data_IF_414020585551
#
_entry.id   IF_414020585551
#
_cell.length_a   1.000
_cell.length_b   1.000
_cell.length_c   1.000
_cell.angle_alpha   90.00
_cell.angle_beta   90.00
_cell.angle_gamma   90.00
#
_symmetry.space_group_name_H-M   'P 1'
#
loop_
_entity.id
_entity.type
_entity.pdbx_description
1 polymer ?
#
# COMPACT_ATOMS: atom_id res chain seq x y z
N UNK A 1 13.72 -6.00 21.77
CA UNK A 1 12.18 -5.96 21.25
C UNK A 1 12.61 -5.36 20.04
N UNK A 2 12.94 -5.90 19.01
CA UNK A 2 12.66 -5.30 17.36
C UNK A 2 11.29 -4.76 17.13
N UNK A 3 10.85 -3.95 17.32
CA UNK A 3 9.60 -3.05 16.63
C UNK A 3 9.59 -3.58 15.13
N UNK A 4 9.35 -4.88 14.65
CA UNK A 4 8.96 -4.67 13.13
C UNK A 4 7.90 -3.65 12.75
N UNK A 5 8.46 -2.37 12.44
CA UNK A 5 7.75 -1.39 12.14
C UNK A 5 6.68 -2.25 10.36
N UNK A 6 5.55 -1.92 11.18
CA UNK A 6 4.65 -2.83 9.66
C UNK A 6 4.63 -1.61 8.68
N UNK A 7 5.38 -0.68 8.45
CA UNK A 7 5.22 0.25 7.47
C UNK A 7 6.24 0.86 7.23
N UNK A 8 6.31 1.45 6.43
CA UNK A 8 7.85 2.34 5.69
C UNK A 8 8.86 1.81 5.95
N UNK A 9 9.33 -0.32 4.67
CA UNK A 9 10.28 -0.75 4.35
C UNK A 9 10.99 0.38 3.26
N UNK A 10 12.32 0.31 3.07
CA UNK A 10 13.24 0.79 1.53
C UNK A 10 12.16 0.47 0.46
N UNK A 11 12.01 -0.89 0.26
CA UNK A 11 11.19 -0.86 -1.16
C UNK A 11 9.56 -0.21 -1.02
N UNK A 12 8.83 -0.35 0.10
CA UNK A 12 7.67 0.80 -0.06
C UNK A 12 7.94 1.75 -0.64
N UNK A 13 8.72 3.23 0.27
CA UNK A 13 8.96 3.97 0.11
C UNK A 13 9.97 4.56 -1.14
N UNK A 14 10.51 3.33 -1.90
CA UNK A 14 10.43 3.49 -3.42
C UNK A 14 9.54 3.52 -3.76
N UNK A 15 8.47 2.47 -3.86
CA UNK A 15 7.30 2.36 -4.82
C UNK A 15 6.45 3.66 -4.61
N UNK A 16 6.45 3.98 -3.33
CA UNK A 16 5.45 5.26 -3.01
C UNK A 16 6.30 6.80 -3.93
N UNK A 17 7.09 6.93 -3.76
CA UNK A 17 7.95 7.76 -4.63
C UNK A 17 7.49 7.62 -5.87
N UNK A 18 7.80 6.34 -6.29
CA UNK A 18 7.56 5.90 -8.05
C UNK A 18 6.21 6.42 -8.87
N UNK A 19 5.80 6.17 -7.83
CA UNK A 19 3.88 5.91 -7.71
C UNK A 19 3.57 7.87 -7.91
N UNK A 20 3.71 8.01 -7.25
CA UNK A 20 3.89 9.85 -6.83
C UNK A 20 4.85 10.39 -8.19
N UNK A 21 5.95 10.22 -8.38
CA UNK A 21 6.43 10.81 -9.70
C UNK A 21 5.29 10.49 -11.11
N UNK A 22 4.64 9.25 -11.16
CA UNK A 22 3.81 8.50 -12.18
C UNK A 22 2.65 9.53 -11.69
N UNK A 23 1.83 10.32 -11.18
CA UNK A 23 1.16 10.85 -10.86
C UNK A 23 -0.30 9.73 -10.78
N UNK A 24 0.33 8.64 -10.14
CA UNK A 24 -0.98 7.84 -10.06
C UNK A 24 -1.76 8.18 -8.63
N UNK A 25 -3.09 8.00 -8.74
CA UNK A 25 -3.55 8.25 -7.59
C UNK A 25 -3.60 6.50 -6.52
N UNK A 26 -3.26 6.56 -5.81
CA UNK A 26 -3.36 5.24 -5.05
C UNK A 26 -3.73 5.37 -3.65
N UNK A 27 -3.75 4.57 -2.90
CA UNK A 27 -4.13 4.31 -0.98
C UNK A 27 -3.04 3.64 -0.26
N UNK A 28 -2.98 3.71 0.49
CA UNK A 28 -1.96 2.89 1.38
C UNK A 28 -2.80 3.05 2.80
N UNK A 29 -2.26 1.86 2.75
CA UNK A 29 -2.73 1.02 4.37
C UNK A 29 -4.28 0.59 4.57
N UNK A 30 -4.85 0.35 2.73
CA UNK A 30 -6.47 0.34 2.32
C UNK A 30 -6.77 -0.46 2.49
N UNK A 31 -8.13 -0.77 3.02
CA UNK A 31 -8.52 -2.56 2.75
C UNK A 31 -9.48 -2.13 2.15
N UNK A 32 -9.09 -3.20 0.73
CA UNK A 32 -9.73 -2.94 -0.39
C UNK A 32 -10.51 -3.69 -0.41
N UNK A 33 -11.41 -4.68 0.46
CA UNK A 33 -12.93 -5.21 0.70
C UNK A 33 -13.11 -5.27 2.24
N UNK A 34 -14.97 -4.66 2.06
CA UNK A 34 -15.11 -4.19 3.40
C UNK A 34 -15.26 -5.97 4.65
N UNK A 35 -15.64 -6.68 3.85
CA UNK A 35 -15.68 -8.01 4.44
C UNK A 35 -14.32 -8.69 5.06
N UNK A 36 -13.13 -8.02 4.50
CA UNK A 36 -11.85 -8.58 4.82
C UNK A 36 -10.86 -7.00 5.54
N UNK A 37 -11.95 -6.71 6.55
CA UNK A 37 -11.06 -5.39 6.79
C UNK A 37 -9.48 -5.95 7.92
N UNK A 38 -9.35 -7.18 8.01
CA UNK A 38 -7.95 -8.09 8.41
C UNK A 38 -6.63 -7.96 7.51
N UNK A 39 -7.06 -7.78 6.01
CA UNK A 39 -6.48 -8.12 5.11
C UNK A 39 -5.96 -6.39 4.25
N UNK A 40 -5.38 -5.72 5.00
CA UNK A 40 -5.13 -4.57 4.71
C UNK A 40 -3.76 -4.27 3.67
N UNK A 41 -3.93 -4.22 2.32
CA UNK A 41 -2.50 -4.41 1.48
C UNK A 41 -1.96 -2.49 1.72
N UNK A 42 -0.49 -2.88 1.28
CA UNK A 42 0.33 -1.58 1.32
C UNK A 42 -0.03 -0.67 0.77
N UNK A 43 -0.61 -1.26 -0.76
CA UNK A 43 -1.06 0.34 -1.53
C UNK A 43 -2.17 -0.46 -2.90
N UNK A 44 -3.03 0.37 -2.77
CA UNK A 44 -4.41 0.01 -3.33
C UNK A 44 -4.50 1.21 -4.56
N UNK A 45 -4.78 0.52 -5.06
CA UNK A 45 -5.53 1.02 -6.80
C UNK A 45 -6.79 1.28 -7.15
N UNK A 46 -7.37 2.19 -6.51
CA UNK A 46 -9.04 1.52 -6.33
C UNK A 46 -9.82 2.08 -7.50
N UNK A 47 -9.44 2.26 -8.64
CA UNK A 47 -9.74 2.80 -9.99
C UNK A 47 -9.47 1.65 -10.96
N UNK A 48 -8.29 0.72 -10.65
CA UNK A 48 -7.76 -0.13 -11.23
C UNK A 48 -8.34 -1.52 -10.88
N UNK A 49 -9.22 -1.23 -9.42
CA UNK A 49 -9.33 -2.53 -8.43
C UNK A 49 -7.68 -3.26 -8.24
N UNK A 50 -6.84 -2.68 -8.02
CA UNK A 50 -5.54 -3.87 -7.74
C UNK A 50 -5.06 -3.08 -6.57
N UNK A 51 -4.45 -4.27 -6.03
CA UNK A 51 -4.25 -4.46 -4.91
C UNK A 51 -2.37 -4.94 -4.52
N UNK A 52 -1.33 -4.46 -4.18
CA UNK A 52 -0.64 -4.60 -3.97
C UNK A 52 0.49 -4.80 -2.46
N UNK A 53 0.83 -6.21 -2.10
CA UNK A 53 1.52 -6.35 -1.12
C UNK A 53 3.29 -6.79 -1.14
N UNK A 54 3.83 -5.34 -0.88
CA UNK A 54 5.41 -5.81 -0.09
C UNK A 54 5.52 -6.21 0.76
#
# INVERSE_FOLDING_TARGET
>A
MRSNRRLDTSPELALRRILHARGLRYRVDFAPLETMRRRRADIVFTRARLAVFV
#
